data_IF_163371568379
#
_entry.id   IF_163371568379
#
_cell.length_a   1.000
_cell.length_b   1.000
_cell.length_c   1.000
_cell.angle_alpha   90.00
_cell.angle_beta   90.00
_cell.angle_gamma   90.00
#
_symmetry.space_group_name_H-M   'P 1'
#
loop_
_entity.id
_entity.type
_entity.pdbx_description
1 polymer ?
#
# COMPACT_ATOMS: atom_id res chain seq x y z
N UNK A 1 -10.48 28.13 -4.77
CA UNK A 1 -9.83 27.31 -4.30
C UNK A 1 -11.22 26.27 -3.57
N UNK A 2 -12.28 26.35 -3.25
CA UNK A 2 -13.17 25.27 -3.40
C UNK A 2 -13.58 24.32 -4.43
N UNK A 3 -13.57 24.93 -5.73
CA UNK A 3 -13.85 23.98 -6.92
C UNK A 3 -12.76 23.28 -7.50
N UNK A 4 -11.65 23.25 -6.72
CA UNK A 4 -10.54 22.11 -7.16
C UNK A 4 -10.81 20.53 -6.83
N UNK A 5 -10.54 20.60 -5.34
CA UNK A 5 -11.24 19.73 -4.61
C UNK A 5 -12.80 18.74 -5.00
N UNK A 6 -13.98 19.75 -5.38
CA UNK A 6 -15.11 19.08 -5.43
C UNK A 6 -14.60 18.81 -7.15
N UNK A 7 -14.12 19.10 -8.27
CA UNK A 7 -13.38 18.85 -9.58
C UNK A 7 -13.12 17.40 -8.67
N UNK A 8 -11.77 17.19 -7.97
CA UNK A 8 -10.70 16.07 -8.01
C UNK A 8 -12.42 14.57 -7.41
N UNK A 9 -12.98 15.24 -7.03
CA UNK A 9 -13.50 14.32 -6.22
C UNK A 9 -14.98 13.27 -7.50
N UNK A 10 -15.35 14.68 -8.07
CA UNK A 10 -16.43 14.74 -9.06
C UNK A 10 -15.74 13.69 -10.44
N UNK A 11 -14.09 14.33 -10.60
CA UNK A 11 -13.56 13.16 -11.51
C UNK A 11 -13.49 12.10 -11.47
N UNK A 12 -13.21 11.36 -10.11
CA UNK A 12 -13.49 10.44 -9.45
C UNK A 12 -14.30 9.52 -9.06
N UNK A 13 -15.37 9.99 -9.20
CA UNK A 13 -16.83 9.73 -9.11
C UNK A 13 -17.20 9.29 -11.03
N UNK A 14 -16.55 10.19 -11.13
CA UNK A 14 -16.90 10.35 -12.98
C UNK A 14 -16.66 9.30 -13.73
N UNK A 15 -15.04 8.89 -13.29
CA UNK A 15 -14.13 7.86 -13.93
C UNK A 15 -14.84 6.79 -13.94
N UNK A 16 -15.23 6.15 -11.83
CA UNK A 16 -15.81 4.88 -11.89
C UNK A 16 -16.98 4.81 -11.94
N UNK A 17 -18.06 5.91 -12.21
CA UNK A 17 -19.38 5.57 -13.19
C UNK A 17 -19.54 5.19 -14.77
N UNK A 18 -18.01 5.68 -15.32
CA UNK A 18 -18.46 5.73 -17.04
C UNK A 18 -17.22 5.08 -17.59
N UNK A 19 -16.46 4.19 -16.92
CA UNK A 19 -15.43 3.60 -17.41
C UNK A 19 -15.61 2.00 -16.71
N UNK A 20 -16.67 2.01 -16.04
CA UNK A 20 -17.01 0.66 -15.08
C UNK A 20 -17.72 -0.03 -16.37
N UNK A 21 -18.84 0.45 -16.50
CA UNK A 21 -20.13 -0.06 -17.38
C UNK A 21 -19.32 -0.53 -18.99
N UNK A 22 -18.14 -0.06 -19.58
CA UNK A 22 -17.89 -0.39 -20.49
C UNK A 22 -16.94 -2.08 -21.05
N UNK A 23 -16.85 -2.64 -19.70
CA UNK A 23 -16.36 -3.70 -19.93
C UNK A 23 -17.27 -5.07 -19.25
N UNK A 24 -18.39 -5.14 -20.01
CA UNK A 24 -18.73 -6.80 -19.94
C UNK A 24 -20.21 -6.56 -21.21
N UNK A 25 -20.42 -7.73 -22.09
CA UNK A 25 -21.19 -7.81 -22.69
C UNK A 25 -22.43 -8.70 -22.01
N UNK A 26 -23.83 -8.25 -22.73
CA UNK A 26 -24.93 -8.58 -22.08
C UNK A 26 -25.24 -10.19 -22.50
N UNK A 27 -25.30 -11.28 -21.86
CA UNK A 27 -26.09 -12.44 -22.35
C UNK A 27 -27.56 -12.09 -22.80
N UNK A 28 -28.18 -11.67 -23.83
CA UNK A 28 -29.53 -12.33 -24.05
C UNK A 28 -29.95 -13.32 -23.84
N UNK A 29 -31.40 -13.70 -23.13
CA UNK A 29 -32.07 -14.68 -22.55
C UNK A 29 -33.43 -14.47 -23.50
N UNK A 30 -33.73 -15.99 -23.98
CA UNK A 30 -35.51 -16.13 -24.97
C UNK A 30 -36.62 -15.22 -23.52
N UNK A 31 -37.59 -15.35 -24.26
CA UNK A 31 -38.48 -14.56 -23.71
C UNK A 31 -39.37 -15.80 -22.71
N UNK A 32 -39.65 -15.46 -20.89
CA UNK A 32 -40.06 -16.41 -20.34
C UNK A 32 -39.18 -16.52 -19.70
N UNK A 33 -38.22 -17.16 -19.59
CA UNK A 33 -37.10 -17.41 -18.14
C UNK A 33 -36.95 -16.92 -17.35
N UNK A 34 -37.56 -17.44 -16.07
CA UNK A 34 -37.38 -17.30 -14.68
C UNK A 34 -35.76 -17.12 -14.06
N UNK A 35 -35.10 -16.44 -14.07
CA UNK A 35 -33.95 -16.35 -13.39
C UNK A 35 -33.45 -17.83 -12.28
N UNK A 36 -35.08 -18.29 -11.91
CA UNK A 36 -34.82 -19.72 -11.18
C UNK A 36 -34.77 -20.92 -12.08
N UNK A 37 -35.16 -20.81 -13.14
CA UNK A 37 -35.16 -21.82 -14.44
C UNK A 37 -33.70 -22.04 -14.94
N UNK A 38 -33.27 -20.36 -15.77
CA UNK A 38 -31.91 -20.74 -15.66
C UNK A 38 -30.71 -20.41 -15.22
N UNK A 39 -31.23 -20.39 -14.08
CA UNK A 39 -30.09 -21.21 -12.66
C UNK A 39 -30.03 -23.01 -12.76
N UNK A 40 -31.33 -23.68 -13.33
CA UNK A 40 -31.36 -25.23 -12.85
C UNK A 40 -30.79 -25.63 -14.23
N UNK A 41 -30.52 -24.78 -15.28
CA UNK A 41 -29.72 -25.85 -16.90
C UNK A 41 -28.35 -25.54 -16.71
N UNK A 42 -28.23 -27.25 -17.49
CA UNK A 42 -26.70 -27.20 -17.79
C UNK A 42 -26.38 -26.59 -18.81
N UNK A 43 -24.84 -27.05 -18.92
CA UNK A 43 -24.35 -25.87 -19.34
C UNK A 43 -24.39 -26.03 -21.25
N UNK A 44 -24.77 -27.31 -21.87
CA UNK A 44 -25.07 -27.04 -23.04
C UNK A 44 -26.54 -26.41 -23.29
N UNK A 45 -27.63 -26.60 -22.04
CA UNK A 45 -28.76 -25.83 -22.17
C UNK A 45 -28.60 -24.65 -22.19
N UNK A 46 -28.13 -23.83 -21.25
CA UNK A 46 -27.00 -22.29 -21.86
C UNK A 46 -26.46 -22.36 -23.02
N UNK A 47 -26.31 -22.73 -23.42
CA UNK A 47 -25.18 -22.76 -25.12
C UNK A 47 -25.99 -22.57 -25.70
N UNK A 48 -26.95 -23.83 -26.25
CA UNK A 48 -28.24 -23.39 -26.89
C UNK A 48 -29.25 -22.74 -26.63
N UNK A 49 -29.75 -22.27 -25.63
CA UNK A 49 -30.83 -20.97 -25.34
C UNK A 49 -29.68 -19.89 -25.69
N UNK A 50 -28.04 -19.45 -25.43
CA UNK A 50 -27.55 -18.06 -26.57
C UNK A 50 -27.02 -18.40 -27.62
N UNK A 51 -27.34 -19.49 -28.38
CA UNK A 51 -27.74 -19.40 -29.79
C UNK A 51 -28.75 -19.60 -30.37
N UNK A 52 -30.15 -19.51 -29.46
CA UNK A 52 -31.10 -19.36 -29.92
C UNK A 52 -31.25 -17.88 -29.92
N UNK A 53 -31.31 -17.07 -28.18
CA UNK A 53 -31.61 -15.91 -28.42
C UNK A 53 -30.75 -15.04 -29.54
N UNK A 54 -29.18 -15.14 -29.77
CA UNK A 54 -28.61 -15.05 -31.28
C UNK A 54 -29.68 -14.91 -32.60
N UNK A 55 -30.38 -15.44 -32.75
CA UNK A 55 -31.29 -15.49 -33.99
C UNK A 55 -32.57 -14.80 -34.27
N UNK A 56 -32.61 -14.18 -32.79
CA UNK A 56 -34.17 -13.00 -32.82
C UNK A 56 -34.05 -12.38 -31.82
N UNK A 57 -33.03 -11.22 -32.05
CA UNK A 57 -32.57 -9.97 -30.87
C UNK A 57 -34.88 -9.26 -30.65
N UNK A 58 -35.60 -9.72 -31.09
CA UNK A 58 -35.86 -8.43 -30.57
C UNK A 58 -37.55 -8.75 -29.36
N UNK A 59 -36.73 -9.81 -29.07
CA UNK A 59 -38.14 -10.08 -28.01
C UNK A 59 -37.38 -10.05 -26.67
N UNK A 60 -36.47 -9.75 -26.29
CA UNK A 60 -35.51 -9.86 -24.43
C UNK A 60 -36.09 -8.69 -23.81
N UNK A 61 -36.88 -8.40 -22.94
CA UNK A 61 -36.95 -7.78 -21.20
C UNK A 61 -36.15 -7.75 -20.46
N UNK A 62 -35.56 -6.40 -20.07
CA UNK A 62 -34.88 -6.75 -18.46
C UNK A 62 -35.25 -6.20 -17.70
N UNK A 63 -35.46 -7.35 -16.60
CA UNK A 63 -36.14 -7.19 -15.36
C UNK A 63 -35.47 -6.54 -14.28
N UNK A 64 -36.05 -5.54 -13.72
CA UNK A 64 -35.74 -3.98 -12.42
C UNK A 64 -36.77 -4.90 -11.59
N UNK A 65 -36.13 -4.65 -10.37
CA UNK A 65 -36.87 -4.27 -8.95
C UNK A 65 -36.55 -2.94 -8.53
N UNK A 66 -37.50 -2.64 -8.06
CA UNK A 66 -37.52 -0.85 -7.66
C UNK A 66 -37.36 -0.65 -6.12
N UNK A 67 -36.76 0.56 -5.90
CA UNK A 67 -36.15 0.82 -4.37
C UNK A 67 -36.82 1.59 -3.20
N UNK A 68 -36.93 0.68 -2.16
CA UNK A 68 -37.54 1.75 -0.82
C UNK A 68 -37.04 1.50 -0.13
N UNK A 69 -35.92 2.10 1.21
CA UNK A 69 -36.60 3.67 1.46
C UNK A 69 -35.39 3.87 2.44
N UNK A 70 -34.93 5.29 1.80
CA UNK A 70 -34.26 6.15 2.64
C UNK A 70 -32.87 5.34 3.59
N UNK A 71 -32.41 5.59 3.50
CA UNK A 71 -31.04 5.87 4.41
C UNK A 71 -30.00 4.60 4.47
N UNK A 72 -30.13 3.36 3.73
CA UNK A 72 -29.08 2.64 3.29
C UNK A 72 -28.43 3.58 2.31
N UNK A 73 -28.77 3.89 1.86
CA UNK A 73 -28.09 4.59 0.23
C UNK A 73 -27.04 4.95 -0.29
N UNK A 74 -26.05 5.44 1.33
CA UNK A 74 -24.91 6.53 1.22
C UNK A 74 -23.89 4.67 1.30
N UNK A 75 -24.46 3.75 2.23
CA UNK A 75 -23.79 2.07 1.92
C UNK A 75 -23.65 1.70 0.73
N UNK A 76 -24.57 1.19 0.13
CA UNK A 76 -24.37 0.87 -0.98
C UNK A 76 -23.46 1.53 -2.38
N UNK A 77 -22.74 2.19 -2.05
CA UNK A 77 -21.73 3.04 -2.74
C UNK A 77 -20.35 2.36 -2.55
N UNK A 78 -20.14 1.79 -1.77
CA UNK A 78 -19.38 0.91 -1.58
C UNK A 78 -18.92 -0.49 -2.13
N UNK A 79 -20.07 -1.02 -2.44
CA UNK A 79 -20.91 -2.27 -3.04
C UNK A 79 -20.15 -2.58 -4.57
N UNK A 80 -19.17 -1.98 -4.85
CA UNK A 80 -18.40 -2.42 -6.50
C UNK A 80 -16.93 -3.25 -6.15
N UNK A 81 -16.78 -3.33 -5.09
CA UNK A 81 -15.67 -3.92 -4.57
C UNK A 81 -16.13 -5.64 -4.13
N UNK A 82 -17.51 -5.21 -4.25
CA UNK A 82 -18.52 -7.22 -3.25
C UNK A 82 -19.12 -7.37 -4.92
N UNK A 83 -18.93 -7.55 -5.81
CA UNK A 83 -19.77 -8.57 -6.88
C UNK A 83 -18.94 -9.78 -5.87
N UNK A 84 -19.56 -11.03 -6.79
CA UNK A 84 -19.13 -12.53 -5.56
C UNK A 84 -18.43 -13.17 -7.84
N UNK A 85 -18.02 -12.44 -8.59
CA UNK A 85 -17.64 -12.21 -9.54
C UNK A 85 -16.91 -11.17 -10.44
N UNK A 86 -15.90 -10.27 -9.32
CA UNK A 86 -14.68 -9.67 -9.73
C UNK A 86 -13.80 -10.33 -10.18
N UNK A 87 -13.45 -9.98 -11.66
CA UNK A 87 -12.62 -10.88 -12.45
C UNK A 87 -10.97 -10.76 -11.70
N UNK A 88 -10.51 -9.73 -11.20
CA UNK A 88 -9.75 -9.40 -9.99
C UNK A 88 -9.70 -10.48 -8.86
N UNK A 89 -10.77 -11.06 -8.50
CA UNK A 89 -10.37 -11.66 -7.16
C UNK A 89 -9.69 -13.57 -7.21
N UNK A 90 -9.33 -14.05 -7.12
CA UNK A 90 -8.87 -15.22 -6.98
C UNK A 90 -9.72 -16.52 -7.71
N UNK A 91 -9.07 -16.49 -9.06
CA UNK A 91 -9.71 -17.04 -10.12
C UNK A 91 -9.96 -18.86 -9.41
N UNK A 92 -9.86 -19.23 -8.66
CA UNK A 92 -9.88 -20.39 -7.92
C UNK A 92 -10.77 -20.64 -6.84
N UNK A 93 -11.16 -19.80 -6.25
CA UNK A 93 -11.32 -19.17 -4.35
C UNK A 93 -12.43 -18.41 -4.58
N UNK A 94 -12.47 -17.02 -5.39
CA UNK A 94 -13.06 -16.62 -5.30
C UNK A 94 -13.02 -15.31 -3.75
N UNK A 95 -11.96 -15.56 -3.59
CA UNK A 95 -11.17 -14.79 -2.20
C UNK A 95 -10.54 -13.42 -2.53
N UNK A 96 -11.16 -12.66 -1.69
CA UNK A 96 -9.84 -11.47 -1.95
C UNK A 96 -8.71 -11.86 -1.51
N UNK A 97 -8.21 -12.88 -0.91
CA UNK A 97 -7.01 -13.05 -0.85
C UNK A 97 -6.60 -14.71 -0.67
N UNK A 98 -5.82 -14.85 -1.27
CA UNK A 98 -4.53 -14.06 -2.87
C UNK A 98 -5.26 -13.89 -3.94
N UNK A 99 -5.71 -12.61 -4.02
CA UNK A 99 -5.97 -11.92 -5.32
C UNK A 99 -5.54 -11.41 -6.17
N UNK A 100 -5.32 -11.68 -7.65
CA UNK A 100 -4.77 -10.54 -8.34
C UNK A 100 -4.52 -9.02 -7.46
N UNK A 101 -5.67 -8.46 -7.66
CA UNK A 101 -5.64 -7.39 -7.38
C UNK A 101 -5.01 -6.64 -6.18
N UNK A 102 -4.72 -7.41 -5.51
CA UNK A 102 -3.66 -7.37 -4.01
C UNK A 102 -2.18 -7.39 -4.26
N UNK A 103 -1.87 -8.19 -5.82
CA UNK A 103 -0.87 -8.10 -6.09
C UNK A 103 -0.40 -6.72 -7.19
N UNK A 104 -1.75 -6.48 -7.85
CA UNK A 104 -1.38 -5.39 -8.71
C UNK A 104 -1.95 -3.92 -7.85
N UNK A 105 -2.12 -3.50 -6.64
CA UNK A 105 -2.69 -2.78 -5.99
C UNK A 105 -1.29 -1.39 -6.53
N UNK A 106 -0.58 -1.33 -5.93
CA UNK A 106 0.49 -0.81 -6.68
C UNK A 106 0.22 -0.10 -8.07
N UNK A 107 0.42 -0.99 -9.24
CA UNK A 107 -0.05 -0.42 -10.31
C UNK A 107 -1.42 0.28 -10.27
N UNK A 108 -2.08 -0.19 -9.69
CA UNK A 108 -4.04 0.59 -9.59
C UNK A 108 -3.39 1.82 -8.44
N UNK A 109 -2.30 2.20 -8.17
CA UNK A 109 -2.63 3.00 -7.44
C UNK A 109 -1.69 4.41 -8.70
N UNK A 110 -1.18 3.78 -9.46
CA UNK A 110 -0.62 4.59 -10.01
C UNK A 110 -1.91 5.34 -11.29
N UNK A 111 -2.28 4.29 -11.94
CA UNK A 111 -3.37 4.65 -12.68
C UNK A 111 -4.37 5.80 -11.93
N UNK A 112 -4.30 5.41 -10.50
CA UNK A 112 -5.65 6.25 -10.03
C UNK A 112 -4.99 7.76 -9.41
N UNK A 113 -3.66 7.85 -9.56
CA UNK A 113 -2.66 9.25 -9.55
C UNK A 113 -2.60 9.63 -11.06
N UNK A 114 -2.14 8.92 -11.85
CA UNK A 114 -2.07 9.30 -13.12
C UNK A 114 -3.10 10.05 -14.38
N UNK A 115 -4.45 9.43 -14.07
CA UNK A 115 -5.50 10.17 -14.85
C UNK A 115 -5.84 11.23 -13.71
N UNK A 116 -6.22 11.27 -13.16
CA UNK A 116 -6.67 13.11 -11.94
C UNK A 116 -5.65 13.29 -12.33
N UNK A 117 -4.32 13.66 -12.34
CA UNK A 117 -2.98 14.59 -12.54
C UNK A 117 -3.18 15.10 -14.03
N UNK A 118 -3.56 14.17 -14.85
CA UNK A 118 -3.42 14.72 -16.01
C UNK A 118 -5.00 15.16 -16.73
N UNK A 119 -6.03 15.00 -15.71
CA UNK A 119 -7.25 15.67 -16.15
C UNK A 119 -7.00 16.73 -15.66
N UNK A 120 -6.60 17.18 -13.92
CA UNK A 120 -5.87 18.87 -13.36
C UNK A 120 -5.63 19.60 -14.36
N UNK A 121 -3.88 18.70 -14.74
CA UNK A 121 -2.99 19.58 -15.42
C UNK A 121 -4.07 20.12 -16.99
N UNK A 122 -4.40 19.96 -17.53
CA UNK A 122 -5.42 19.36 -18.74
C UNK A 122 -6.09 20.71 -18.69
N UNK A 123 -6.85 20.78 -17.68
CA UNK A 123 -7.85 21.87 -17.15
C UNK A 123 -7.37 22.86 -16.50
N UNK A 124 -6.25 23.40 -16.15
CA UNK A 124 -5.88 24.31 -15.20
C UNK A 124 -4.79 24.97 -16.61
N UNK A 125 -4.58 24.35 -17.61
CA UNK A 125 -3.74 24.42 -18.99
C UNK A 125 -2.19 24.18 -18.58
N UNK A 126 -1.73 23.71 -17.55
CA UNK A 126 -0.73 23.00 -17.12
C UNK A 126 0.19 22.31 -18.28
N UNK A 127 -0.40 21.05 -18.69
CA UNK A 127 -0.84 19.93 -19.58
C UNK A 127 -1.19 20.56 -20.75
N UNK A 128 -1.12 20.11 -22.04
CA UNK A 128 -1.54 20.55 -23.17
C UNK A 128 -2.21 19.39 -23.77
N UNK A 129 -0.45 18.65 -23.98
CA UNK A 129 -0.32 17.23 -25.03
C UNK A 129 0.02 16.04 -24.05
N UNK A 130 0.30 15.06 -25.29
CA UNK A 130 0.74 13.36 -24.55
C UNK A 130 2.52 14.11 -24.36
N UNK A 131 2.89 14.75 -25.28
CA UNK A 131 4.13 15.07 -24.46
C UNK A 131 4.47 15.27 -23.35
N UNK A 132 3.60 16.40 -22.74
CA UNK A 132 3.82 17.25 -21.78
C UNK A 132 3.68 16.13 -20.07
N UNK A 133 3.00 14.84 -20.43
CA UNK A 133 2.70 13.64 -20.07
C UNK A 133 4.02 12.92 -19.66
N UNK A 134 4.59 12.38 -20.84
CA UNK A 134 6.05 12.21 -21.25
C UNK A 134 7.13 12.89 -20.49
N UNK A 135 6.82 13.93 -20.43
CA UNK A 135 8.23 14.83 -20.13
C UNK A 135 8.17 14.53 -18.29
N UNK A 136 6.78 14.73 -18.05
CA UNK A 136 6.25 14.96 -16.60
C UNK A 136 6.63 13.62 -15.69
N UNK A 137 6.95 12.40 -16.50
CA UNK A 137 7.48 10.87 -16.25
C UNK A 137 8.69 11.02 -16.44
N UNK A 138 9.49 11.35 -17.57
CA UNK A 138 10.62 11.63 -17.50
C UNK A 138 11.36 12.44 -16.44
N UNK A 139 10.97 13.63 -15.94
CA UNK A 139 11.70 14.21 -14.83
C UNK A 139 11.22 13.70 -13.74
N UNK A 140 10.10 12.85 -13.31
CA UNK A 140 10.00 11.82 -12.44
C UNK A 140 10.71 11.25 -12.31
N UNK A 141 11.33 10.81 -13.44
CA UNK A 141 12.81 9.35 -13.13
C UNK A 141 13.88 10.22 -13.44
N UNK A 142 14.16 11.10 -13.60
CA UNK A 142 15.35 11.63 -13.33
C UNK A 142 15.85 12.28 -11.83
N UNK A 143 14.82 12.61 -11.15
CA UNK A 143 14.63 12.95 -9.57
C UNK A 143 15.25 11.37 -8.78
N UNK A 144 14.88 10.24 -9.73
CA UNK A 144 14.56 8.94 -9.15
C UNK A 144 16.32 8.13 -9.03
N UNK A 145 17.12 9.17 -10.07
CA UNK A 145 19.20 8.82 -9.85
C UNK A 145 19.49 8.26 -9.10
N UNK A 146 19.86 8.78 -8.26
CA UNK A 146 20.00 8.42 -6.96
C UNK A 146 19.70 7.22 -6.06
N UNK A 147 18.30 7.00 -6.38
CA UNK A 147 17.55 5.90 -5.82
C UNK A 147 18.33 4.78 -6.54
N UNK A 148 18.34 4.90 -7.65
CA UNK A 148 18.65 3.50 -8.72
C UNK A 148 20.05 2.92 -8.53
N UNK A 149 21.04 4.16 -8.31
CA UNK A 149 22.00 3.89 -8.03
C UNK A 149 22.80 3.44 -6.89
N UNK A 150 21.71 3.74 -5.59
CA UNK A 150 21.49 3.34 -3.91
C UNK A 150 20.64 1.48 -4.36
N UNK A 151 19.70 1.67 -4.54
CA UNK A 151 19.09 0.20 -5.07
C UNK A 151 20.13 -1.40 -5.87
N UNK A 152 20.98 -0.32 -6.68
CA UNK A 152 21.96 -1.28 -7.42
C UNK A 152 22.88 -1.95 -6.88
N UNK A 153 23.43 -1.15 -5.90
CA UNK A 153 24.52 -1.52 -4.88
C UNK A 153 23.90 -2.25 -3.73
N UNK A 154 22.62 -1.81 -3.27
CA UNK A 154 21.65 -2.68 -1.86
C UNK A 154 21.74 -3.90 -2.82
N UNK A 155 21.30 -4.01 -4.40
CA UNK A 155 20.72 -5.38 -4.91
C UNK A 155 22.27 -6.20 -4.58
N UNK A 156 23.23 -5.82 -4.88
CA UNK A 156 24.62 -6.18 -5.21
C UNK A 156 25.13 -6.84 -3.35
N UNK A 157 24.73 -6.23 -2.52
CA UNK A 157 25.17 -6.55 -0.96
C UNK A 157 24.18 -7.64 -0.98
N UNK A 158 22.48 -7.42 -1.19
CA UNK A 158 22.30 -8.53 -0.47
C UNK A 158 22.38 -10.00 -1.44
N UNK A 159 22.92 -9.83 -2.62
CA UNK A 159 22.92 -10.59 -3.34
C UNK A 159 24.10 -11.48 -3.10
N UNK A 160 25.28 -10.82 -2.59
CA UNK A 160 26.68 -11.29 -2.16
C UNK A 160 26.37 -12.07 -0.50
N UNK A 161 25.73 -11.02 -0.02
CA UNK A 161 25.13 -11.35 2.02
C UNK A 161 24.79 -13.04 1.87
N UNK A 162 23.83 -13.44 0.92
CA UNK A 162 23.05 -14.50 0.50
C UNK A 162 24.12 -15.50 0.34
N UNK A 163 24.56 -14.96 -0.76
CA UNK A 163 25.53 -16.10 -1.60
C UNK A 163 26.88 -17.02 -0.36
N UNK A 164 27.39 -15.60 -0.18
CA UNK A 164 28.51 -16.24 0.88
C UNK A 164 27.75 -17.15 2.67
N UNK A 165 26.77 -17.19 2.58
CA UNK A 165 25.66 -17.35 3.73
C UNK A 165 26.14 -16.62 4.91
N UNK A 166 26.48 -15.39 4.88
CA UNK A 166 26.71 -14.06 5.75
C UNK A 166 25.59 -13.94 6.68
N UNK A 167 23.93 -13.67 5.70
CA UNK A 167 22.94 -13.72 6.31
C UNK A 167 22.48 -14.58 7.18
N UNK A 168 22.56 -15.65 6.66
CA UNK A 168 22.26 -16.69 7.45
C UNK A 168 22.58 -17.07 8.94
N UNK A 169 23.97 -17.11 9.19
CA UNK A 169 25.24 -17.10 10.00
C UNK A 169 24.73 -15.99 11.15
N UNK A 170 24.52 -14.79 10.50
CA UNK A 170 24.03 -13.53 11.49
C UNK A 170 23.07 -13.62 12.09
N UNK A 171 21.69 -14.20 11.19
CA UNK A 171 20.58 -14.47 11.69
C UNK A 171 20.11 -15.31 12.71
N UNK A 172 21.47 -16.64 12.60
CA UNK A 172 20.74 -17.66 13.27
C UNK A 172 21.52 -17.24 15.00
N UNK A 173 22.99 -16.05 15.21
CA UNK A 173 23.77 -16.13 15.94
C UNK A 173 23.04 -14.81 16.56
N UNK A 174 22.32 -13.80 15.66
CA UNK A 174 21.28 -12.40 16.26
C UNK A 174 20.78 -13.53 16.96
N UNK A 175 19.61 -14.56 16.51
CA UNK A 175 18.11 -14.67 17.44
C UNK A 175 19.14 -15.32 18.62
N UNK A 176 20.08 -16.21 18.17
CA UNK A 176 20.65 -16.93 19.59
C UNK A 176 20.84 -15.80 20.58
N UNK A 177 21.22 -14.71 20.37
CA UNK A 177 21.76 -13.78 21.09
C UNK A 177 20.22 -13.17 21.92
N UNK A 178 20.13 -12.94 20.64
CA UNK A 178 17.94 -12.38 21.49
C UNK A 178 16.96 -13.31 22.49
N UNK A 179 17.45 -14.42 21.98
CA UNK A 179 16.89 -15.48 23.10
C UNK A 179 17.75 -15.72 24.27
N UNK A 180 19.52 -15.58 24.51
CA UNK A 180 20.18 -15.28 25.63
C UNK A 180 19.82 -14.56 26.29
N UNK A 181 19.41 -13.41 26.30
CA UNK A 181 19.31 -12.32 26.76
C UNK A 181 17.71 -12.19 27.35
N UNK A 182 16.78 -12.78 26.80
CA UNK A 182 15.42 -12.95 26.90
C UNK A 182 14.66 -11.90 25.98
N UNK A 183 14.74 -11.57 24.77
CA UNK A 183 14.36 -10.82 23.84
C UNK A 183 14.00 -11.29 22.63
N UNK A 184 13.32 -13.08 23.25
CA UNK A 184 11.99 -13.96 22.19
C UNK A 184 10.92 -13.37 22.05
N UNK A 185 10.31 -12.59 22.83
CA UNK A 185 9.22 -12.11 22.97
C UNK A 185 9.38 -10.70 22.05
N UNK A 186 7.76 -10.16 22.47
CA UNK A 186 7.43 -8.57 21.64
C UNK A 186 8.37 -7.58 21.80
N UNK A 187 8.77 -7.47 23.26
CA UNK A 187 9.71 -6.79 23.53
C UNK A 187 10.82 -5.80 22.60
N UNK A 188 11.19 -7.14 21.94
CA UNK A 188 12.70 -7.06 21.01
C UNK A 188 12.13 -5.81 20.27
N UNK A 189 10.74 -5.59 19.98
CA UNK A 189 10.51 -4.12 18.83
C UNK A 189 11.18 -2.95 19.56
N UNK A 190 11.07 -2.73 20.98
CA UNK A 190 11.66 -1.26 21.78
C UNK A 190 13.26 -1.21 21.01
N UNK A 191 13.87 -2.08 21.09
CA UNK A 191 15.19 -1.97 20.85
C UNK A 191 15.15 -1.79 19.49
N UNK A 192 14.71 -2.70 18.64
CA UNK A 192 14.83 -2.35 17.27
C UNK A 192 14.24 -0.76 16.88
N UNK A 193 13.34 -0.71 17.27
CA UNK A 193 12.71 0.83 16.90
C UNK A 193 14.03 2.17 17.22
N UNK A 194 14.15 1.89 18.59
CA UNK A 194 14.85 2.63 19.30
C UNK A 194 16.55 2.70 18.10
N UNK A 195 16.62 1.44 17.78
CA UNK A 195 18.13 1.36 16.90
C UNK A 195 17.80 2.10 15.80
N UNK A 196 16.09 1.90 14.80
CA UNK A 196 16.09 2.35 13.82
C UNK A 196 16.07 4.06 13.82
N UNK A 197 15.60 4.73 15.05
CA UNK A 197 15.77 6.29 15.76
C UNK A 197 17.01 6.68 15.29
N UNK A 198 17.62 5.76 16.00
CA UNK A 198 19.41 6.35 16.29
C UNK A 198 20.20 6.04 15.12
N UNK A 199 19.81 5.05 13.94
CA UNK A 199 20.40 5.14 12.61
C UNK A 199 19.86 6.18 11.80
N UNK A 200 18.69 6.31 11.39
CA UNK A 200 18.17 7.63 10.83
C UNK A 200 18.60 8.86 11.23
N UNK A 201 19.06 9.59 12.53
CA UNK A 201 20.00 10.31 13.20
C UNK A 201 21.28 10.56 12.25
N UNK A 202 21.65 9.43 11.96
CA UNK A 202 23.01 9.62 10.39
C UNK A 202 22.79 9.65 9.01
N UNK A 203 21.49 8.94 8.94
CA UNK A 203 21.35 8.12 7.42
C UNK A 203 19.43 8.85 7.42
N UNK A 204 19.65 10.48 6.75
CA UNK A 204 18.30 11.13 6.69
C UNK A 204 17.60 10.04 5.52
N UNK A 205 17.66 9.29 4.50
CA UNK A 205 17.16 8.44 3.95
C UNK A 205 16.52 6.96 3.83
N UNK A 206 14.90 7.22 4.41
CA UNK A 206 14.14 5.60 4.64
C UNK A 206 14.88 4.52 3.61
N UNK A 207 14.67 4.74 2.25
CA UNK A 207 15.04 3.65 1.15
C UNK A 207 16.68 3.05 1.98
N UNK A 208 17.62 4.07 1.85
CA UNK A 208 19.05 4.08 2.31
C UNK A 208 19.13 2.79 3.70
N UNK A 209 18.47 3.34 4.56
CA UNK A 209 18.46 2.99 6.26
C UNK A 209 18.08 1.57 6.02
N UNK A 210 16.73 1.51 5.30
CA UNK A 210 16.18 -0.24 4.97
C UNK A 210 16.78 -0.79 4.07
N UNK A 211 17.54 -0.39 3.53
CA UNK A 211 18.35 -1.03 2.12
C UNK A 211 19.74 -2.03 3.44
N UNK A 212 20.36 -1.24 4.11
CA UNK A 212 21.59 -1.66 4.80
C UNK A 212 20.96 -2.68 6.15
N UNK A 213 19.54 -2.50 6.71
CA UNK A 213 19.34 -2.99 7.86
C UNK A 213 18.07 -4.15 7.88
N UNK A 214 17.12 -4.22 6.50
CA UNK A 214 16.43 -5.42 6.38
C UNK A 214 17.25 -6.59 6.08
N UNK A 215 18.64 -6.52 5.37
CA UNK A 215 18.92 -7.85 4.83
C UNK A 215 19.79 -8.59 6.06
N UNK A 216 20.37 -7.61 7.60
CA UNK A 216 20.36 -8.05 8.72
C UNK A 216 18.86 -8.26 9.48
N UNK A 217 18.31 -7.78 9.84
CA UNK A 217 17.10 -7.75 10.79
C UNK A 217 16.13 -8.44 10.69
N UNK A 218 15.61 -8.63 9.33
CA UNK A 218 14.29 -9.25 8.65
C UNK A 218 14.47 -10.41 9.41
N UNK A 219 15.98 -11.46 8.29
CA UNK A 219 16.39 -12.86 9.03
C UNK A 219 16.14 -13.41 10.33
N UNK A 220 16.94 -12.46 11.18
CA UNK A 220 17.25 -12.23 12.19
C UNK A 220 16.13 -11.97 13.49
N UNK A 221 14.79 -11.46 12.64
CA UNK A 221 13.48 -11.51 13.47
C UNK A 221 12.54 -12.46 12.88
N UNK A 222 12.64 -12.65 11.75
CA UNK A 222 12.11 -14.61 11.64
C UNK A 222 12.23 -15.38 12.09
N UNK A 223 13.56 -15.41 12.14
CA UNK A 223 14.37 -16.76 13.30
C UNK A 223 13.27 -16.95 14.76
N UNK A 224 12.92 -15.78 15.48
CA UNK A 224 12.72 -15.70 16.57
C UNK A 224 11.02 -15.53 16.37
N UNK A 225 10.39 -15.58 15.23
CA UNK A 225 9.45 -16.07 14.72
C UNK A 225 8.23 -14.89 14.61
N UNK A 226 9.05 -13.45 14.08
CA UNK A 226 8.17 -12.53 13.71
C UNK A 226 8.01 -12.56 12.71
N UNK A 227 6.87 -11.82 11.45
CA UNK A 227 6.63 -11.71 10.29
C UNK A 227 7.34 -10.60 9.42
N UNK A 228 8.19 -10.86 8.36
CA UNK A 228 8.87 -9.08 7.92
C UNK A 228 7.78 -8.14 7.66
N UNK A 229 6.33 -8.66 7.64
CA UNK A 229 5.41 -7.11 7.87
C UNK A 229 5.58 -6.54 8.70
N UNK A 230 5.79 -7.53 9.85
CA UNK A 230 5.94 -6.59 11.46
C UNK A 230 6.87 -5.89 11.38
N UNK A 231 7.97 -6.21 11.15
CA UNK A 231 9.47 -6.24 11.29
C UNK A 231 9.63 -4.71 10.47
N UNK A 232 9.00 -4.99 9.14
CA UNK A 232 8.98 -3.47 8.28
C UNK A 232 8.01 -2.46 8.38
N UNK A 233 7.23 -2.47 10.05
CA UNK A 233 6.25 -1.60 10.52
C UNK A 233 6.47 -0.95 11.57
N UNK A 234 7.35 -1.65 12.29
CA UNK A 234 8.14 -1.68 13.08
C UNK A 234 9.67 -0.29 12.65
N UNK A 235 10.06 -0.88 11.99
CA UNK A 235 11.23 -0.40 11.17
C UNK A 235 10.72 1.08 10.59
N UNK A 236 9.63 1.33 9.91
CA UNK A 236 8.77 2.58 9.66
C UNK A 236 8.36 3.82 10.52
N UNK A 237 8.18 3.30 11.81
CA UNK A 237 7.91 3.89 12.99
C UNK A 237 9.47 4.75 13.55
N UNK A 238 10.49 3.98 13.52
CA UNK A 238 11.20 4.53 14.29
C UNK A 238 12.35 5.42 12.83
N UNK A 239 12.23 4.94 11.57
CA UNK A 239 12.39 6.15 10.19
C UNK A 239 11.54 7.16 10.39
N UNK A 240 10.20 7.27 10.64
CA UNK A 240 9.69 8.56 10.62
C UNK A 240 9.79 9.21 11.84
N UNK A 241 9.80 9.05 13.12
CA UNK A 241 9.74 9.35 14.25
C UNK A 241 11.08 10.17 15.01
N UNK A 242 12.30 9.88 14.17
CA UNK A 242 13.15 11.12 14.46
C UNK A 242 13.97 12.20 12.91
N UNK A 243 12.92 11.78 11.98
CA UNK A 243 13.23 12.78 11.03
C UNK A 243 13.37 14.28 10.99
N UNK A 244 12.50 14.49 12.14
CA UNK A 244 11.99 16.04 12.64
C UNK A 244 13.22 16.60 13.09
N UNK A 245 14.14 15.68 14.05
CA UNK A 245 15.13 16.07 14.65
C UNK A 245 16.65 15.79 13.69
N UNK A 246 16.78 15.46 12.73
CA UNK A 246 17.85 15.03 12.20
C UNK A 246 18.37 16.55 10.88
N UNK A 247 19.50 16.78 11.42
CA UNK A 247 20.14 17.83 10.25
C UNK A 247 20.47 17.55 9.26
N UNK A 248 20.36 15.68 9.11
CA UNK A 248 20.75 15.04 7.96
C UNK A 248 19.42 15.13 6.79
N UNK A 249 18.59 15.11 7.02
CA UNK A 249 17.67 15.34 6.13
C UNK A 249 17.80 16.61 5.09
N UNK A 250 17.38 15.89 3.51
CA UNK A 250 17.60 17.02 2.17
C UNK A 250 16.63 17.95 2.63
N UNK A 251 15.41 18.26 3.30
CA UNK A 251 14.54 19.30 3.92
C UNK A 251 14.95 20.52 4.77
N UNK A 252 16.14 19.73 5.96
CA UNK A 252 16.33 20.94 6.91
C UNK A 252 17.02 22.37 6.55
N UNK A 253 17.64 22.15 5.59
CA UNK A 253 18.10 23.08 5.05
C UNK A 253 16.37 24.23 4.48
N UNK A 254 16.09 23.61 4.17
CA UNK A 254 14.48 24.70 3.55
C UNK A 254 13.69 24.72 4.73
N UNK A 255 13.78 23.80 5.69
CA UNK A 255 12.55 24.21 6.96
C UNK A 255 13.20 25.65 8.03
N UNK A 256 15.19 24.98 8.08
CA UNK A 256 15.36 26.31 8.67
C UNK A 256 14.82 27.84 8.14
N UNK A 257 15.42 27.88 6.45
CA UNK A 257 15.32 28.67 5.74
C UNK A 257 13.63 29.62 6.18
N UNK A 258 12.69 28.70 6.35
CA UNK A 258 11.82 28.93 6.63
C UNK A 258 11.63 29.84 7.79
N UNK A 259 11.70 29.21 9.31
CA UNK A 259 11.88 29.40 10.23
C UNK A 259 12.25 30.93 10.39
N UNK A 260 13.86 30.58 9.90
CA UNK A 260 14.62 32.22 9.73
C UNK A 260 13.91 33.59 9.25
N UNK A 261 12.71 33.12 8.62
CA UNK A 261 11.79 34.05 8.34
C UNK A 261 11.43 34.95 9.56
N UNK A 262 10.60 33.92 10.33
CA UNK A 262 10.21 34.30 11.55
C UNK A 262 10.52 34.96 12.38
N UNK A 263 11.82 34.08 13.09
CA UNK A 263 12.86 34.19 14.09
C UNK A 263 14.22 34.13 13.50
N UNK A 264 14.77 35.76 13.11
CA UNK A 264 16.50 35.62 12.75
C UNK A 264 17.41 35.10 13.16
N UNK A 265 17.37 34.70 14.67
CA UNK A 265 18.12 34.54 16.04
C UNK A 265 18.33 32.80 15.78
N UNK A 266 17.27 32.16 15.33
CA UNK A 266 16.70 31.03 14.89
C UNK A 266 18.26 30.19 14.41
N UNK A 267 18.70 29.11 15.29
CA UNK A 267 19.90 28.23 14.69
C UNK A 267 19.22 27.03 14.50
N UNK A 268 20.13 26.23 14.33
CA UNK A 268 19.81 24.78 13.74
C UNK A 268 19.55 24.05 14.93
N UNK A 269 20.62 24.10 16.57
CA UNK A 269 20.15 23.68 17.77
C UNK A 269 18.52 23.99 18.42
N UNK A 270 18.34 25.66 17.81
CA UNK A 270 17.06 25.89 18.67
C UNK A 270 15.93 25.36 17.69
N UNK A 271 16.06 24.80 16.97
CA UNK A 271 15.00 24.17 15.67
C UNK A 271 14.92 22.87 16.21
N UNK A 272 16.35 22.26 16.19
CA UNK A 272 16.05 20.80 17.27
C UNK A 272 15.77 21.06 18.15
N UNK A 273 16.28 21.36 19.07
CA UNK A 273 15.65 21.86 20.36
C UNK A 273 14.25 21.81 20.76
N UNK A 274 13.38 22.85 19.91
CA UNK A 274 12.18 22.84 19.81
C UNK A 274 11.29 21.76 19.41
N UNK A 275 11.94 21.13 18.19
CA UNK A 275 11.50 19.76 17.67
C UNK A 275 11.87 18.41 18.56
N UNK A 276 12.35 18.41 19.42
CA UNK A 276 12.77 17.39 20.26
C UNK A 276 11.28 16.44 21.41
N UNK A 277 10.63 17.63 21.68
CA UNK A 277 9.73 16.89 22.66
C UNK A 277 8.62 16.42 21.41
N UNK A 278 8.52 17.04 19.90
CA UNK A 278 7.38 16.31 18.97
C UNK A 278 8.16 15.01 18.72
N UNK A 279 9.50 14.79 18.53
CA UNK A 279 9.85 12.77 18.46
C UNK A 279 9.24 12.65 19.11
N UNK A 280 9.83 12.96 20.56
CA UNK A 280 9.72 12.28 22.10
C UNK A 280 8.53 11.60 22.24
N UNK A 281 7.43 12.28 22.01
CA UNK A 281 6.17 11.98 21.90
C UNK A 281 5.87 11.51 20.94
N UNK A 282 5.79 11.72 19.76
CA UNK A 282 5.48 10.73 18.32
C UNK A 282 6.12 9.63 18.90
N UNK A 283 7.39 8.90 19.12
CA UNK A 283 8.05 7.88 19.72
C UNK A 283 7.43 7.30 20.67
N UNK A 284 7.09 7.54 21.94
CA UNK A 284 6.36 6.95 22.66
C UNK A 284 4.63 6.96 22.42
N UNK A 285 4.03 7.32 21.50
CA UNK A 285 2.80 7.52 21.32
C UNK A 285 2.81 6.27 19.76
N UNK A 286 3.91 6.29 18.64
CA UNK A 286 3.75 5.31 18.27
C UNK A 286 4.27 3.92 18.69
N UNK A 287 5.07 3.97 19.95
CA UNK A 287 5.36 2.35 20.17
C UNK A 287 4.17 1.57 21.17
N UNK A 288 3.52 2.71 21.52
CA UNK A 288 2.56 2.84 22.11
C UNK A 288 1.06 2.00 21.59
N UNK A 289 1.14 2.67 20.44
CA UNK A 289 -0.05 1.95 18.88
C UNK A 289 0.40 1.03 18.53
N UNK A 290 1.62 0.75 18.41
CA UNK A 290 2.44 -0.36 17.97
C UNK A 290 1.93 -1.91 18.68
N UNK A 291 1.99 -1.40 19.62
CA UNK A 291 1.90 -2.45 21.13
C UNK A 291 0.48 -2.89 21.13
N UNK A 292 -0.64 -2.03 21.05
CA UNK A 292 -1.94 -1.84 21.36
C UNK A 292 -2.59 -2.72 19.90
N UNK A 293 -2.18 -2.42 18.66
CA UNK A 293 -2.62 -2.73 17.73
C UNK A 293 -1.99 -4.29 16.89
N UNK A 294 -0.58 -4.45 17.33
CA UNK A 294 -0.17 -5.84 17.15
C UNK A 294 -0.29 -7.00 17.82
N UNK A 295 0.31 -6.76 19.27
CA UNK A 295 -0.25 -7.66 20.57
C UNK A 295 -1.01 -7.52 21.40
N UNK A 296 -2.15 -6.21 21.42
CA UNK A 296 -3.37 -6.59 22.29
C UNK A 296 -4.53 -6.30 21.12
N UNK A 297 -4.75 -5.98 20.48
CA UNK A 297 -5.69 -6.39 19.62
C UNK A 297 -5.53 -7.78 18.16
N UNK A 298 -4.39 -7.88 18.46
CA UNK A 298 -4.01 -8.95 17.15
C UNK A 298 -4.46 -8.60 16.05
N UNK A 299 -4.11 -7.47 15.19
CA UNK A 299 -4.99 -7.00 13.93
C UNK A 299 -3.47 -7.42 13.00
N UNK A 300 -3.80 -8.13 11.87
CA UNK A 300 -2.33 -8.28 10.92
C UNK A 300 -2.50 -6.30 10.02
N UNK A 301 -0.93 -6.31 10.27
CA UNK A 301 -0.39 -5.06 10.08
C UNK A 301 -0.63 -4.97 8.32
N UNK A 302 -1.05 -6.08 8.04
CA UNK A 302 -1.68 -6.40 6.50
C UNK A 302 -2.60 -6.83 6.18
N UNK A 303 -3.65 -6.87 5.11
CA UNK A 303 -4.04 -8.04 4.53
C UNK A 303 -3.04 -9.51 4.30
N UNK A 304 -3.77 -10.43 4.99
CA UNK A 304 -2.91 -12.01 5.10
C UNK A 304 -1.56 -11.85 5.69
N UNK A 305 -1.23 -10.86 6.15
CA UNK A 305 0.58 -10.68 6.46
C UNK A 305 0.03 -11.28 8.45
N UNK A 306 0.26 -11.97 8.80
CA UNK A 306 0.18 -12.70 10.02
C UNK A 306 1.09 -11.90 11.21
N UNK A 307 1.16 -11.90 12.48
CA UNK A 307 1.91 -11.15 13.13
C UNK A 307 3.11 -12.18 13.60
N UNK A 308 2.84 -13.60 13.66
CA UNK A 308 3.79 -14.57 14.11
C UNK A 308 3.96 -15.30 12.77
N UNK A 309 5.25 -15.59 12.26
CA UNK A 309 6.12 -16.51 10.87
C UNK A 309 5.93 -17.95 11.31
N UNK A 310 5.03 -18.34 11.08
CA UNK A 310 5.71 -20.41 11.08
C UNK A 310 6.89 -20.86 10.24
N UNK A 311 7.88 -21.21 10.82
CA UNK A 311 8.74 -21.99 9.65
C UNK A 311 7.51 -23.26 9.51
N UNK A 312 7.02 -23.35 8.31
CA UNK A 312 7.22 -24.71 7.53
C UNK A 312 7.69 -25.71 7.48
N UNK A 313 7.72 -26.30 8.85
CA UNK A 313 8.75 -27.37 8.68
C UNK A 313 8.71 -27.73 10.58
N UNK A 314 8.02 -27.19 11.32
CA UNK A 314 7.61 -27.92 12.56
C UNK A 314 6.25 -28.29 13.32
N UNK A 315 6.03 -29.88 12.39
CA UNK A 315 5.03 -30.39 12.84
C UNK A 315 5.89 -31.87 13.90
#
# INVERSE_FOLDING_TARGET
>A
MRHAGVAAVLTAALFVLLAGPQFTNAVLLGPGTTVTEAASWSADELAAAEASAAEDPGTAKPVGIPVTEGLKGTINRVTSVVPLWGVLRDPTQNTLMPSPFLRSIVAMIFIFFVIPGFVYGRSVGSMRGDRDIIDGMAAAMSSMGLYIVLVFFAAQFVAFFKWTNLGAILAVVGADTLVAIGLDNALVFIPFILMCCFVNLMLGSASAQWAVTAPIFVPMLMTIGYSPEVIQAAYRIGDSTTNIITPMMSYFGLILAFACRYDRNLGIGTLIATMLPYSLLFLVGWIVFFYLWVFALGIPVGPGAPTLYEFSGSG
#
